data_IF_799781913534
#
_entry.id   IF_799781913534
#
_cell.length_a   1.000
_cell.length_b   1.000
_cell.length_c   1.000
_cell.angle_alpha   90.00
_cell.angle_beta   90.00
_cell.angle_gamma   90.00
#
_symmetry.space_group_name_H-M   'P 1'
#
loop_
_entity.id
_entity.type
_entity.pdbx_description
1 polymer ?
#
# COMPACT_ATOMS: atom_id res chain seq x y z
N UNK A 1 -7.67 -12.17 -49.53
CA UNK A 1 -6.24 -11.58 -49.06
C UNK A 1 -6.38 -10.92 -48.09
N UNK A 2 -5.77 -11.76 -47.03
CA UNK A 2 -4.28 -11.44 -46.99
C UNK A 2 -4.44 -10.07 -46.35
N UNK A 3 -4.56 -9.79 -44.65
CA UNK A 3 -3.07 -9.59 -44.15
C UNK A 3 -3.46 -9.57 -42.41
N UNK A 4 -2.71 -10.53 -42.02
CA UNK A 4 -2.77 -10.74 -40.62
C UNK A 4 -1.61 -9.72 -39.67
N UNK A 5 -1.98 -9.26 -38.93
CA UNK A 5 -0.98 -8.16 -37.86
C UNK A 5 -1.82 -8.92 -36.20
N UNK A 6 -1.05 -10.33 -35.96
CA UNK A 6 -0.19 -10.69 -34.83
C UNK A 6 0.85 -9.46 -34.22
N UNK A 7 0.49 -9.14 -33.50
CA UNK A 7 1.65 -8.16 -32.57
C UNK A 7 1.25 -7.35 -31.09
N UNK A 8 1.15 -8.28 -30.34
CA UNK A 8 1.80 -8.22 -28.47
C UNK A 8 1.42 -8.63 -27.72
N UNK A 9 1.82 -9.93 -27.47
CA UNK A 9 2.43 -10.73 -26.38
C UNK A 9 3.33 -10.40 -26.39
N UNK A 10 3.85 -9.40 -25.31
CA UNK A 10 4.98 -8.53 -24.36
C UNK A 10 5.22 -9.62 -23.41
N UNK A 11 6.18 -10.71 -23.75
CA UNK A 11 6.91 -10.81 -22.51
C UNK A 11 7.35 -10.24 -21.48
N UNK A 12 6.45 -10.04 -20.77
CA UNK A 12 6.63 -8.48 -19.44
C UNK A 12 7.65 -9.92 -18.16
N UNK A 13 7.64 -11.60 -18.31
CA UNK A 13 8.30 -12.16 -17.54
C UNK A 13 9.70 -12.57 -17.60
N UNK A 14 9.91 -11.94 -18.74
CA UNK A 14 11.33 -12.26 -19.34
C UNK A 14 12.59 -11.47 -18.65
N UNK A 15 11.84 -9.76 -18.44
CA UNK A 15 12.72 -8.80 -18.61
C UNK A 15 13.19 -8.70 -16.67
N UNK A 16 11.90 -9.19 -16.04
CA UNK A 16 12.08 -8.83 -14.86
C UNK A 16 12.80 -10.52 -14.23
N UNK A 17 13.01 -11.64 -14.78
CA UNK A 17 14.51 -12.32 -14.72
C UNK A 17 15.32 -12.04 -15.08
N UNK A 18 15.61 -11.32 -16.24
CA UNK A 18 16.92 -11.04 -16.50
C UNK A 18 17.23 -9.79 -15.60
N UNK A 19 16.71 -8.56 -15.05
CA UNK A 19 16.92 -8.06 -14.39
C UNK A 19 17.36 -8.21 -12.52
N UNK A 20 16.51 -9.83 -12.37
CA UNK A 20 17.03 -9.96 -11.00
C UNK A 20 18.31 -10.34 -10.92
N UNK A 21 18.62 -11.39 -11.95
CA UNK A 21 19.92 -12.32 -12.46
C UNK A 21 20.94 -10.84 -12.45
N UNK A 22 20.82 -9.95 -13.11
CA UNK A 22 21.93 -8.78 -13.16
C UNK A 22 22.04 -8.05 -11.86
N UNK A 23 21.16 -8.04 -10.87
CA UNK A 23 21.31 -7.18 -9.63
C UNK A 23 22.06 -8.75 -8.26
N UNK A 24 21.75 -9.96 -9.19
CA UNK A 24 22.35 -10.78 -8.07
C UNK A 24 23.64 -10.70 -8.36
N UNK A 25 23.93 -10.89 -9.68
CA UNK A 25 25.48 -10.98 -10.41
C UNK A 25 26.05 -9.66 -9.64
N UNK A 26 25.69 -8.36 -9.36
CA UNK A 26 26.01 -6.88 -9.08
C UNK A 26 26.02 -7.51 -7.02
N UNK A 27 25.59 -8.29 -6.75
CA UNK A 27 25.75 -8.14 -5.36
C UNK A 27 26.78 -9.73 -5.08
N UNK A 28 26.96 -10.95 -5.59
CA UNK A 28 27.56 -12.08 -5.66
C UNK A 28 29.06 -11.98 -5.97
N UNK A 29 29.52 -11.21 -4.58
CA UNK A 29 31.36 -10.93 -4.47
C UNK A 29 31.20 -11.16 -3.21
N UNK A 30 30.73 -12.53 -2.39
CA UNK A 30 31.35 -12.90 -0.53
C UNK A 30 30.64 -14.33 -0.82
N UNK A 31 30.87 -15.50 -1.29
CA UNK A 31 30.14 -16.22 -0.60
C UNK A 31 31.04 -17.68 -0.73
N UNK A 32 31.73 -18.04 0.36
CA UNK A 32 32.46 -19.09 0.68
C UNK A 32 31.96 -19.96 1.64
N UNK A 33 31.04 -21.19 1.46
CA UNK A 33 30.17 -22.02 2.61
C UNK A 33 30.90 -22.65 3.98
N UNK A 34 30.38 -21.88 4.71
CA UNK A 34 30.99 -22.55 6.93
C UNK A 34 30.12 -24.15 6.47
N UNK A 35 31.24 -24.79 6.22
CA UNK A 35 31.23 -26.15 6.84
C UNK A 35 31.07 -26.14 8.20
N UNK A 36 30.26 -26.36 9.23
CA UNK A 36 29.94 -27.04 10.09
C UNK A 36 30.92 -27.90 10.64
N UNK A 37 32.63 -27.70 11.35
CA UNK A 37 32.82 -28.63 12.24
C UNK A 37 33.51 -28.38 13.65
N UNK A 38 32.70 -29.19 14.45
CA UNK A 38 32.65 -29.16 15.47
C UNK A 38 33.98 -29.96 15.65
N UNK A 39 35.48 -29.20 16.73
CA UNK A 39 35.89 -29.80 17.29
C UNK A 39 37.27 -29.15 17.93
N UNK A 40 37.37 -29.09 19.24
CA UNK A 40 39.07 -28.89 20.23
C UNK A 40 39.23 -27.47 19.55
N UNK A 41 39.42 -27.30 21.02
CA UNK A 41 40.75 -26.36 21.35
C UNK A 41 41.01 -25.42 22.76
N UNK A 42 41.12 -26.31 23.61
CA UNK A 42 42.20 -25.49 24.92
C UNK A 42 43.35 -25.15 24.82
N UNK A 43 43.74 -24.16 25.03
CA UNK A 43 44.87 -23.49 25.58
C UNK A 43 45.36 -22.66 24.57
N UNK A 44 45.54 -21.54 25.64
CA UNK A 44 47.03 -20.42 25.98
C UNK A 44 46.90 -19.00 26.11
N UNK A 45 46.55 -18.35 27.36
CA UNK A 45 46.49 -17.39 27.12
C UNK A 45 47.93 -16.95 28.27
N UNK A 46 48.81 -16.55 28.40
CA UNK A 46 49.73 -15.88 28.72
C UNK A 46 49.34 -14.73 29.53
N UNK A 47 49.76 -14.79 30.62
CA UNK A 47 49.23 -13.02 31.57
C UNK A 47 50.70 -12.10 31.85
N UNK A 48 50.62 -11.18 30.95
CA UNK A 48 51.97 -10.16 31.15
C UNK A 48 51.93 -9.02 30.98
N UNK A 49 51.76 -7.62 31.70
CA UNK A 49 52.05 -6.46 32.49
C UNK A 49 50.63 -5.69 32.44
N UNK A 50 50.58 -5.81 34.24
CA UNK A 50 49.91 -4.32 34.87
C UNK A 50 51.17 -4.20 35.29
N UNK A 51 51.00 -2.78 35.52
CA UNK A 51 51.84 -1.06 36.39
C UNK A 51 51.05 -1.39 37.46
N UNK A 52 51.90 -0.97 38.35
CA UNK A 52 51.86 -1.36 39.91
C UNK A 52 50.84 -0.11 40.29
N UNK A 53 50.27 -0.32 41.52
CA UNK A 53 49.24 0.51 42.11
C UNK A 53 49.27 2.08 42.82
N UNK A 54 48.48 2.52 42.46
CA UNK A 54 48.03 4.13 42.86
C UNK A 54 47.15 3.88 43.77
N UNK A 55 47.45 4.74 45.13
CA UNK A 55 46.85 3.87 46.77
C UNK A 55 45.60 4.54 46.52
N UNK A 56 44.90 3.54 47.48
CA UNK A 56 43.15 3.39 47.50
C UNK A 56 42.64 4.10 48.59
N UNK A 57 43.36 5.25 49.08
CA UNK A 57 42.69 6.06 49.48
C UNK A 57 41.97 7.59 49.28
N UNK A 58 42.80 8.26 48.44
CA UNK A 58 42.31 9.14 47.79
C UNK A 58 41.22 8.84 46.71
N UNK A 59 41.17 7.73 46.24
CA UNK A 59 39.62 8.25 45.11
C UNK A 59 38.45 7.30 45.87
N UNK A 60 38.45 7.00 47.30
CA UNK A 60 37.14 6.98 48.28
C UNK A 60 36.45 8.26 48.37
N UNK A 61 37.45 9.30 49.06
CA UNK A 61 36.80 10.08 49.42
C UNK A 61 36.02 11.52 48.73
N UNK A 62 36.70 10.73 47.47
CA UNK A 62 36.49 11.91 46.31
C UNK A 62 35.12 11.21 45.93
N UNK A 63 35.07 10.03 45.52
CA UNK A 63 34.03 9.58 45.25
C UNK A 63 32.90 9.56 46.37
N UNK A 64 32.95 9.44 47.36
CA UNK A 64 31.41 9.43 48.23
C UNK A 64 31.24 10.88 48.30
N UNK A 65 32.26 11.98 48.04
CA UNK A 65 31.56 13.09 47.97
C UNK A 65 30.80 13.49 46.55
N UNK A 66 31.06 12.67 45.57
CA UNK A 66 29.98 13.24 44.72
C UNK A 66 29.28 12.36 44.25
N UNK A 67 29.07 11.02 44.74
CA UNK A 67 27.85 10.17 45.09
C UNK A 67 26.44 10.94 46.00
N UNK A 68 27.20 12.32 46.98
CA UNK A 68 26.14 12.46 48.17
C UNK A 68 25.81 13.59 47.28
N UNK A 69 26.49 14.42 46.29
CA UNK A 69 25.71 15.69 45.46
C UNK A 69 24.92 14.90 44.53
N UNK A 70 25.09 13.79 43.73
CA UNK A 70 24.31 13.02 42.88
C UNK A 70 23.25 12.70 43.17
N UNK A 71 22.85 12.04 44.22
CA UNK A 71 21.91 11.55 44.78
C UNK A 71 20.79 12.78 45.32
N UNK A 72 21.29 13.83 45.95
CA UNK A 72 20.57 14.87 46.28
C UNK A 72 20.41 15.87 44.94
N UNK A 73 20.92 15.58 44.03
CA UNK A 73 19.77 16.14 42.77
C UNK A 73 19.02 15.42 42.27
N UNK A 74 19.36 14.28 42.36
CA UNK A 74 18.46 13.22 41.62
C UNK A 74 17.22 12.74 42.38
N UNK A 75 16.94 13.15 44.07
CA UNK A 75 16.56 12.86 45.13
C UNK A 75 15.26 14.31 44.57
N UNK A 76 16.11 15.95 44.13
CA UNK A 76 14.92 17.12 44.49
C UNK A 76 14.51 16.90 42.22
N UNK A 77 15.13 16.34 41.64
CA UNK A 77 14.34 16.22 40.19
C UNK A 77 13.20 14.60 40.39
N UNK A 78 13.46 14.07 40.97
CA UNK A 78 12.48 12.61 41.18
C UNK A 78 11.13 13.30 41.99
N UNK A 79 11.24 14.11 42.68
CA UNK A 79 10.08 14.89 43.21
C UNK A 79 8.87 15.61 42.22
N UNK A 80 9.84 16.49 41.40
CA UNK A 80 9.09 17.38 40.47
C UNK A 80 8.79 16.43 38.88
N UNK A 81 9.51 15.22 39.21
CA UNK A 81 8.72 14.20 38.12
C UNK A 81 7.85 13.36 38.52
N UNK A 82 6.47 13.68 39.41
CA UNK A 82 5.35 13.19 39.04
C UNK A 82 5.19 12.57 37.79
N UNK A 83 6.13 11.65 37.22
CA UNK A 83 5.87 10.42 35.70
C UNK A 83 4.13 11.32 35.99
N UNK A 84 3.91 11.57 35.35
CA UNK A 84 2.52 11.44 33.79
C UNK A 84 2.49 10.30 33.60
N UNK A 85 2.39 9.25 34.44
CA UNK A 85 2.00 7.60 33.46
C UNK A 85 1.43 7.75 32.69
N UNK A 86 1.85 7.25 31.24
CA UNK A 86 1.38 7.41 29.76
C UNK A 86 -0.18 7.11 30.60
N UNK A 87 -0.55 6.02 31.00
CA UNK A 87 -1.92 6.07 31.64
C UNK A 87 -2.76 6.77 32.04
N UNK A 88 -2.14 8.17 32.18
CA UNK A 88 -2.84 9.42 33.34
C UNK A 88 -3.23 10.11 32.00
N UNK A 89 -3.07 10.14 30.91
CA UNK A 89 -3.24 10.80 29.55
C UNK A 89 -4.69 10.34 29.61
N UNK A 90 -5.56 11.12 29.57
CA UNK A 90 -7.11 11.05 28.87
C UNK A 90 -6.42 10.08 27.06
N UNK A 91 -6.98 8.67 27.47
CA UNK A 91 -7.01 8.55 26.23
C UNK A 91 -8.17 8.69 25.59
N UNK A 92 -7.62 9.91 24.52
CA UNK A 92 -8.82 10.29 23.57
C UNK A 92 -9.58 9.12 22.81
N UNK A 93 -10.68 8.93 22.93
CA UNK A 93 -11.47 7.38 22.51
C UNK A 93 -10.46 7.78 21.02
N UNK A 94 -9.99 6.80 20.58
CA UNK A 94 -9.72 6.59 19.09
C UNK A 94 -10.59 5.89 18.54
N UNK A 95 -11.24 6.89 17.50
CA UNK A 95 -12.03 6.35 16.93
C UNK A 95 -11.48 5.36 15.43
N UNK A 96 -12.02 3.72 15.50
CA UNK A 96 -11.46 3.66 14.71
C UNK A 96 -11.70 3.92 12.92
N UNK A 97 -10.98 3.65 12.06
CA UNK A 97 -11.47 3.71 10.60
C UNK A 97 -12.54 2.87 10.31
N UNK A 98 -13.24 3.50 9.51
CA UNK A 98 -14.04 2.40 8.49
C UNK A 98 -13.35 2.01 7.51
N UNK A 99 -13.08 1.42 7.41
CA UNK A 99 -12.48 0.11 6.33
C UNK A 99 -13.39 0.09 5.54
N UNK A 100 -13.79 0.33 4.31
CA UNK A 100 -14.52 0.12 3.57
C UNK A 100 -14.46 -0.85 2.41
N UNK A 101 -14.65 -2.22 2.30
CA UNK A 101 -14.23 -3.40 1.40
C UNK A 101 -15.20 -3.45 0.13
N UNK A 102 -14.17 -2.81 -0.37
CA UNK A 102 -14.11 -2.43 -1.78
C UNK A 102 -13.90 -3.42 -2.86
N UNK A 103 -14.80 -4.41 -3.43
CA UNK A 103 -14.02 -4.94 -4.31
C UNK A 103 -13.87 -4.86 -5.85
N UNK A 104 -12.74 -4.50 -6.44
CA UNK A 104 -12.54 -3.57 -7.69
C UNK A 104 -13.66 -4.98 -8.94
N UNK A 105 -13.82 -4.03 -10.10
CA UNK A 105 -14.28 -5.06 -10.94
C UNK A 105 -13.07 -5.41 -12.23
N UNK A 106 -12.03 -4.86 -11.45
CA UNK A 106 -11.05 -5.90 -12.37
C UNK A 106 -11.00 -7.04 -12.31
N UNK A 107 -10.85 -7.58 -11.45
CA UNK A 107 -10.66 -9.27 -11.38
C UNK A 107 -11.88 -9.85 -12.18
N UNK A 108 -12.97 -9.67 -12.67
CA UNK A 108 -13.70 -10.10 -13.40
C UNK A 108 -13.90 -9.38 -14.42
N UNK A 109 -12.68 -8.66 -14.90
CA UNK A 109 -12.36 -7.94 -16.33
C UNK A 109 -12.68 -9.01 -17.55
N UNK A 110 -13.00 -10.25 -17.66
CA UNK A 110 -12.64 -11.20 -18.93
C UNK A 110 -14.00 -11.85 -18.87
N UNK A 111 -15.09 -10.50 -17.70
CA UNK A 111 -16.75 -11.14 -18.06
C UNK A 111 -17.34 -9.75 -18.41
N UNK A 112 -18.41 -9.73 -18.37
CA UNK A 112 -19.39 -8.78 -18.36
C UNK A 112 -19.65 -7.54 -17.26
N UNK A 113 -19.60 -6.47 -17.64
CA UNK A 113 -19.54 -5.35 -15.97
C UNK A 113 -20.65 -5.53 -14.98
N UNK A 114 -21.78 -6.39 -16.20
CA UNK A 114 -22.82 -6.71 -15.06
C UNK A 114 -22.94 -7.73 -14.17
N UNK A 115 -22.30 -8.85 -14.99
CA UNK A 115 -21.54 -9.85 -14.12
C UNK A 115 -20.79 -9.92 -13.25
N UNK A 116 -20.33 -8.87 -13.40
CA UNK A 116 -19.24 -8.09 -12.35
C UNK A 116 -19.61 -7.65 -10.86
N UNK A 117 -20.53 -6.82 -11.18
CA UNK A 117 -21.52 -5.76 -10.42
C UNK A 117 -22.09 -6.95 -9.39
N UNK A 118 -22.57 -8.33 -10.06
CA UNK A 118 -23.59 -8.79 -9.61
C UNK A 118 -22.84 -10.18 -9.04
N UNK A 119 -21.48 -10.46 -9.13
CA UNK A 119 -20.60 -11.45 -8.55
C UNK A 119 -19.89 -10.91 -7.21
N UNK A 120 -19.73 -9.42 -7.68
CA UNK A 120 -19.43 -8.78 -6.13
C UNK A 120 -20.13 -8.41 -5.03
N UNK A 121 -21.62 -8.58 -5.14
CA UNK A 121 -22.45 -8.59 -4.65
C UNK A 121 -22.82 -9.45 -3.56
N UNK A 122 -22.63 -10.81 -4.88
CA UNK A 122 -23.48 -12.45 -4.52
C UNK A 122 -21.73 -12.53 -3.17
N UNK A 123 -20.60 -11.98 -3.62
CA UNK A 123 -19.41 -12.43 -2.77
C UNK A 123 -19.66 -11.58 -1.28
N UNK A 124 -20.78 -10.31 -1.16
CA UNK A 124 -21.15 -9.94 0.52
C UNK A 124 -20.29 -8.46 0.28
N UNK A 125 -20.04 -7.81 -0.39
CA UNK A 125 -19.30 -6.61 -0.71
C UNK A 125 -20.58 -5.65 -0.32
N UNK A 126 -20.42 -4.45 0.04
CA UNK A 126 -21.46 -3.22 0.29
C UNK A 126 -20.85 -2.33 -0.73
N UNK A 127 -19.70 -2.22 -1.23
CA UNK A 127 -18.88 -1.20 -1.78
C UNK A 127 -18.31 -1.81 -3.26
N UNK A 128 -17.82 -1.19 -4.06
CA UNK A 128 -17.45 -0.99 -5.55
C UNK A 128 -16.48 -0.05 -5.95
N UNK A 129 -15.08 -0.66 -6.58
CA UNK A 129 -14.15 0.46 -6.96
C UNK A 129 -14.17 0.24 -8.32
N UNK A 130 -14.48 1.12 -9.43
CA UNK A 130 -14.41 0.92 -10.69
C UNK A 130 -12.65 0.63 -11.79
N UNK A 131 -13.11 -0.36 -11.90
CA UNK A 131 -11.71 -0.97 -13.06
C UNK A 131 -11.63 0.23 -14.33
N UNK A 132 -10.78 -1.00 -15.19
CA UNK A 132 -10.74 0.19 -16.40
C UNK A 132 -11.52 -0.92 -18.18
N UNK A 133 -11.91 -1.86 -17.99
CA UNK A 133 -12.22 -2.86 -19.15
C UNK A 133 -12.89 -4.02 -18.70
N UNK A 134 -14.23 -4.19 -19.23
CA UNK A 134 -14.50 -5.62 -19.31
C UNK A 134 -14.95 -6.25 -20.42
N UNK A 135 -14.76 -7.20 -20.48
CA UNK A 135 -15.44 -8.08 -22.14
C UNK A 135 -16.52 -8.64 -21.92
N UNK A 136 -17.25 -7.81 -22.86
CA UNK A 136 -19.01 -7.89 -23.03
C UNK A 136 -19.08 -9.46 -23.63
N UNK A 137 -20.28 -10.19 -24.15
CA UNK A 137 -20.71 -10.80 -24.28
C UNK A 137 -20.35 -11.34 -25.95
N UNK A 138 -20.13 -9.94 -26.44
CA UNK A 138 -19.37 -10.53 -27.89
C UNK A 138 -18.05 -10.44 -28.42
N UNK A 139 -17.44 -10.45 -27.25
CA UNK A 139 -15.89 -10.28 -26.67
C UNK A 139 -15.22 -9.03 -27.13
N UNK A 140 -16.09 -7.92 -27.04
CA UNK A 140 -15.65 -6.55 -27.22
C UNK A 140 -15.20 -6.03 -25.80
N UNK A 141 -14.14 -5.44 -25.69
CA UNK A 141 -13.40 -4.79 -24.95
C UNK A 141 -14.21 -2.99 -24.39
N UNK A 142 -14.83 -3.26 -23.48
CA UNK A 142 -15.50 -2.09 -23.26
C UNK A 142 -14.79 -1.52 -22.00
N UNK A 143 -14.84 -0.12 -21.70
CA UNK A 143 -14.41 0.28 -20.92
C UNK A 143 -15.31 0.73 -19.44
N UNK A 144 -15.17 0.61 -18.19
CA UNK A 144 -16.53 0.92 -17.56
C UNK A 144 -16.43 1.81 -17.47
N UNK A 145 -15.50 3.27 -17.61
CA UNK A 145 -16.02 4.49 -17.75
C UNK A 145 -15.12 5.40 -18.98
N UNK A 146 -15.35 5.65 -20.17
CA UNK A 146 -14.16 6.46 -21.24
C UNK A 146 -14.03 7.87 -20.86
N UNK A 147 -13.03 7.71 -21.49
CA UNK A 147 -12.18 9.17 -20.76
C UNK A 147 -12.67 10.13 -21.29
N UNK A 148 -13.55 10.37 -22.51
CA UNK A 148 -14.34 11.62 -22.84
C UNK A 148 -16.16 11.92 -22.77
N UNK A 149 -16.55 10.55 -21.60
CA UNK A 149 -17.51 9.96 -21.67
C UNK A 149 -18.45 11.26 -20.65
N UNK A 150 -19.13 12.13 -20.56
CA UNK A 150 -20.26 13.09 -19.88
C UNK A 150 -20.17 12.21 -18.68
N UNK A 151 -19.99 13.37 -17.64
CA UNK A 151 -20.59 12.71 -16.31
C UNK A 151 -21.59 12.33 -16.03
N UNK A 152 -22.36 12.52 -16.81
CA UNK A 152 -24.05 11.70 -16.59
C UNK A 152 -23.77 10.53 -16.68
N UNK A 153 -23.15 10.02 -17.56
CA UNK A 153 -22.53 8.75 -17.73
C UNK A 153 -22.15 7.61 -16.67
N UNK A 154 -20.91 8.44 -15.71
CA UNK A 154 -20.82 8.17 -14.57
C UNK A 154 -21.73 8.29 -13.65
N UNK A 155 -22.83 8.82 -13.67
CA UNK A 155 -24.21 9.39 -12.54
C UNK A 155 -24.74 8.07 -13.23
N UNK A 156 -25.03 7.71 -14.09
CA UNK A 156 -25.93 6.46 -14.64
C UNK A 156 -25.57 5.03 -14.04
N UNK A 157 -24.00 4.89 -14.45
CA UNK A 157 -23.65 3.51 -13.69
C UNK A 157 -23.48 3.38 -11.78
N UNK A 158 -23.33 4.50 -11.46
CA UNK A 158 -23.16 5.18 -10.36
C UNK A 158 -24.40 4.37 -9.62
N UNK A 159 -25.93 4.83 -10.22
CA UNK A 159 -27.40 4.31 -9.87
C UNK A 159 -27.38 2.77 -10.38
N UNK A 160 -27.04 2.58 -10.81
CA UNK A 160 -26.70 0.97 -11.19
C UNK A 160 -26.20 0.56 -10.28
N UNK A 161 -25.24 0.39 -9.57
CA UNK A 161 -24.40 0.01 -8.90
C UNK A 161 -25.12 -0.25 -7.63
N UNK A 162 -25.49 1.09 -7.49
CA UNK A 162 -26.49 1.34 -5.74
C UNK A 162 -27.78 0.72 -5.80
N UNK A 163 -28.62 0.12 -6.63
CA UNK A 163 -30.16 -0.64 -7.09
C UNK A 163 -28.87 -1.57 -6.65
N UNK A 164 -28.03 -2.71 -7.01
CA UNK A 164 -27.13 -3.39 -6.31
C UNK A 164 -27.09 -3.70 -5.55
N UNK A 165 -27.14 -2.46 -4.74
CA UNK A 165 -26.76 -2.49 -3.43
C UNK A 165 -25.39 -2.31 -3.01
N UNK A 166 -24.83 -1.65 -4.33
CA UNK A 166 -23.06 -1.36 -4.18
C UNK A 166 -22.74 -0.16 -3.86
N UNK A 167 -22.01 0.70 -3.11
CA UNK A 167 -21.67 2.07 -2.90
C UNK A 167 -20.46 2.23 -3.60
N UNK A 168 -20.24 3.07 -5.11
CA UNK A 168 -18.90 3.14 -5.94
C UNK A 168 -18.25 3.93 -5.06
N UNK A 169 -16.59 3.82 -4.48
CA UNK A 169 -16.11 4.90 -3.85
C UNK A 169 -14.91 4.78 -4.25
N UNK A 170 -14.36 4.42 -5.56
CA UNK A 170 -13.03 4.66 -6.31
C UNK A 170 -13.07 4.24 -7.36
N UNK A 171 -12.51 5.11 -8.46
CA UNK A 171 -12.68 5.29 -10.07
C UNK A 171 -10.88 5.55 -10.06
N UNK A 172 -10.60 4.04 -11.13
CA UNK A 172 -9.31 3.80 -11.72
C UNK A 172 -8.88 4.82 -12.88
N UNK A 173 -7.69 5.53 -12.99
CA UNK A 173 -7.19 6.28 -13.79
C UNK A 173 -6.64 5.48 -14.39
N UNK A 174 -6.06 5.20 -15.72
CA UNK A 174 -4.85 4.70 -16.03
C UNK A 174 -3.75 5.57 -17.07
N UNK A 175 -4.38 6.75 -17.22
CA UNK A 175 -3.85 7.97 -17.68
C UNK A 175 -2.54 8.16 -16.78
N UNK A 176 -1.10 8.93 -17.29
CA UNK A 176 -0.16 8.54 -16.23
C UNK A 176 0.17 10.13 -16.22
N UNK A 177 0.10 11.00 -14.84
CA UNK A 177 -0.25 12.64 -14.84
C UNK A 177 0.86 13.17 -16.17
N UNK A 178 2.08 12.59 -16.24
CA UNK A 178 3.15 13.24 -17.21
C UNK A 178 2.56 12.90 -18.86
N UNK A 179 1.22 12.21 -18.93
CA UNK A 179 0.97 12.18 -20.69
C UNK A 179 0.41 13.95 -20.69
N UNK A 180 0.74 13.72 -21.94
CA UNK A 180 0.07 15.42 -22.89
C UNK A 180 -0.78 15.54 -22.15
N UNK A 181 -2.41 14.78 -22.05
CA UNK A 181 -3.46 14.79 -22.17
C UNK A 181 -3.80 14.47 -20.83
N UNK A 182 -3.10 14.13 -19.74
CA UNK A 182 -2.94 13.81 -18.22
C UNK A 182 -3.72 14.81 -17.47
N UNK A 183 -3.42 16.35 -17.76
CA UNK A 183 -4.39 17.23 -16.98
C UNK A 183 -5.20 17.29 -17.46
N UNK A 184 -5.93 16.81 -18.80
CA UNK A 184 -7.61 17.20 -19.13
C UNK A 184 -7.97 15.50 -18.73
N UNK A 185 -7.80 14.75 -18.61
CA UNK A 185 -8.25 13.57 -18.64
C UNK A 185 -8.62 13.32 -17.00
N UNK A 186 -7.27 13.68 -16.09
CA UNK A 186 -7.96 13.81 -14.49
C UNK A 186 -8.68 14.33 -14.25
N UNK A 187 -8.39 15.69 -14.84
CA UNK A 187 -9.94 16.72 -14.36
C UNK A 187 -11.62 16.43 -15.17
N UNK A 188 -11.51 15.57 -16.53
CA UNK A 188 -12.64 14.97 -16.53
C UNK A 188 -13.01 13.71 -15.51
N UNK A 189 -11.50 12.78 -14.87
CA UNK A 189 -12.46 11.98 -13.96
C UNK A 189 -12.74 12.68 -13.22
N UNK A 190 -12.04 14.06 -12.45
CA UNK A 190 -13.00 14.18 -11.41
C UNK A 190 -13.85 14.96 -11.59
N UNK A 191 -14.51 15.02 -12.69
CA UNK A 191 -16.35 15.32 -12.56
C UNK A 191 -16.53 14.15 -12.82
N UNK A 192 -16.84 13.38 -13.44
CA UNK A 192 -16.96 11.96 -13.53
C UNK A 192 -17.37 11.28 -11.89
N UNK A 193 -16.53 11.31 -11.40
CA UNK A 193 -16.26 10.95 -9.82
C UNK A 193 -17.24 11.78 -9.14
N UNK A 194 -17.15 12.64 -9.02
CA UNK A 194 -18.11 13.91 -8.36
C UNK A 194 -19.55 13.77 -9.07
N UNK A 195 -20.11 13.45 -9.95
CA UNK A 195 -21.14 13.14 -10.83
C UNK A 195 -21.68 11.98 -10.12
N UNK A 196 -20.78 10.72 -9.88
CA UNK A 196 -21.25 9.68 -9.56
C UNK A 196 -21.39 9.38 -8.07
N UNK A 197 -20.81 10.59 -7.37
CA UNK A 197 -20.24 10.49 -5.81
C UNK A 197 -19.52 9.72 -5.09
N UNK A 198 -18.63 9.01 -5.99
CA UNK A 198 -17.53 8.57 -5.80
C UNK A 198 -16.03 9.83 -5.43
N UNK A 199 -15.58 9.50 -3.92
CA UNK A 199 -14.72 10.51 -3.52
C UNK A 199 -13.36 10.11 -3.71
N UNK A 200 -13.12 9.30 -4.41
CA UNK A 200 -11.43 8.95 -4.63
C UNK A 200 -11.34 8.53 -6.46
N UNK A 201 -10.18 9.57 -6.80
CA UNK A 201 -9.67 8.66 -8.20
C UNK A 201 -8.54 8.09 -7.68
N UNK A 202 -8.16 6.94 -8.27
CA UNK A 202 -6.55 6.94 -8.40
C UNK A 202 -6.09 7.18 -9.47
N UNK A 203 -4.77 7.09 -9.33
CA UNK A 203 -3.56 7.18 -10.44
C UNK A 203 -2.31 6.92 -9.82
N UNK A 204 -1.55 6.17 -11.00
CA UNK A 204 -0.31 5.93 -10.57
C UNK A 204 0.38 6.34 -11.49
N UNK A 205 1.95 5.91 -11.37
CA UNK A 205 3.01 6.53 -12.34
C UNK A 205 3.19 5.28 -13.09
N UNK A 206 4.99 5.48 -14.05
CA UNK A 206 5.17 4.14 -14.72
C UNK A 206 6.15 3.56 -13.83
N UNK A 207 6.41 1.96 -14.07
CA UNK A 207 6.72 1.26 -13.65
C UNK A 207 8.61 1.30 -13.68
N UNK A 208 8.89 2.04 -14.21
CA UNK A 208 10.07 2.71 -14.17
C UNK A 208 10.21 4.26 -14.78
N UNK A 209 11.13 5.00 -13.89
CA UNK A 209 11.45 5.92 -14.42
C UNK A 209 10.97 7.25 -14.05
N UNK A 210 9.75 8.39 -14.34
CA UNK A 210 8.43 8.88 -14.29
C UNK A 210 9.14 10.40 -14.23
N UNK A 211 8.74 11.31 -13.90
CA UNK A 211 9.17 13.15 -13.47
C UNK A 211 8.28 13.25 -12.67
N UNK A 212 9.13 13.40 -11.49
CA UNK A 212 8.44 13.92 -10.02
C UNK A 212 7.98 15.55 -10.23
N UNK A 213 8.35 16.35 -10.69
CA UNK A 213 8.38 17.45 -11.00
C UNK A 213 6.93 17.58 -11.95
N UNK A 214 7.05 17.22 -13.17
CA UNK A 214 5.69 17.45 -13.77
C UNK A 214 4.50 16.88 -12.74
N UNK A 215 4.68 15.53 -12.14
CA UNK A 215 3.82 15.13 -10.90
C UNK A 215 3.19 16.15 -10.27
N UNK A 216 4.32 16.68 -9.51
CA UNK A 216 3.80 18.08 -8.65
C UNK A 216 2.92 19.34 -9.06
N UNK A 217 3.49 19.84 -10.22
CA UNK A 217 2.88 20.53 -11.38
C UNK A 217 1.72 20.59 -11.38
N UNK A 218 1.35 19.15 -12.07
CA UNK A 218 0.05 18.79 -12.51
C UNK A 218 -0.87 18.60 -11.40
N UNK A 219 -0.28 18.18 -9.93
CA UNK A 219 -1.57 18.08 -9.02
C UNK A 219 -1.42 19.44 -8.33
N UNK A 220 -0.42 20.30 -8.35
CA UNK A 220 -0.55 21.56 -7.91
C UNK A 220 -2.15 22.29 -8.85
N UNK A 221 -1.86 21.96 -9.69
CA UNK A 221 -2.91 22.38 -11.05
C UNK A 221 -4.74 21.48 -10.64
N UNK A 222 -4.68 20.28 -10.20
CA UNK A 222 -5.74 19.33 -9.98
C UNK A 222 -6.25 18.79 -8.68
N UNK A 223 -5.54 19.48 -7.73
CA UNK A 223 -5.86 19.33 -6.25
C UNK A 223 -6.28 20.30 -5.95
N UNK A 224 -6.86 21.61 -6.09
CA UNK A 224 -8.22 23.05 -5.92
C UNK A 224 -9.01 22.10 -6.27
N UNK A 225 -9.23 21.77 -7.99
CA UNK A 225 -10.11 21.08 -8.62
C UNK A 225 -10.86 19.80 -7.97
N UNK A 226 -10.14 18.79 -7.77
CA UNK A 226 -10.48 17.42 -7.21
C UNK A 226 -11.12 18.04 -5.66
N UNK A 227 -10.48 19.33 -5.08
CA UNK A 227 -11.09 19.37 -3.62
C UNK A 227 -12.72 19.83 -4.02
N UNK A 228 -12.58 21.22 -5.30
CA UNK A 228 -14.41 21.84 -5.05
C UNK A 228 -14.62 20.77 -5.50
N UNK A 229 -14.92 19.95 -5.67
CA UNK A 229 -15.52 18.86 -6.28
C UNK A 229 -15.92 17.48 -5.44
N UNK A 230 -15.27 17.72 -4.29
CA UNK A 230 -15.39 16.81 -3.15
C UNK A 230 -14.92 15.38 -3.64
N UNK A 231 -14.06 15.74 -4.47
CA UNK A 231 -13.18 14.62 -4.89
C UNK A 231 -11.61 14.08 -4.33
N UNK A 232 -11.22 13.56 -3.91
CA UNK A 232 -9.60 12.63 -3.87
C UNK A 232 -8.94 12.10 -5.18
N UNK A 233 -8.25 12.95 -5.14
CA UNK A 233 -6.76 12.29 -6.02
C UNK A 233 -5.69 11.93 -5.44
N UNK A 234 -5.63 9.90 -5.93
CA UNK A 234 -4.84 9.39 -4.59
C UNK A 234 -4.40 8.56 -5.26
N UNK A 235 -2.73 8.87 -5.06
CA UNK A 235 -1.23 8.31 -5.83
C UNK A 235 -0.67 7.09 -5.36
N UNK A 236 -0.84 6.03 -6.09
CA UNK A 236 -0.81 4.42 -5.74
C UNK A 236 0.74 4.36 -6.22
N UNK A 237 1.52 3.77 -5.26
CA UNK A 237 2.75 2.63 -5.71
C UNK A 237 2.94 2.18 -7.05
N UNK A 238 3.66 2.34 -8.00
CA UNK A 238 3.81 1.51 -9.25
C UNK A 238 5.33 1.30 -9.35
N UNK A 239 6.24 1.57 -9.23
CA UNK A 239 7.63 1.72 -9.18
C UNK A 239 7.82 3.26 -9.64
N UNK A 240 8.80 3.16 -10.26
CA UNK A 240 9.56 4.11 -11.12
C UNK A 240 9.70 6.06 -9.66
N UNK A 241 9.22 6.69 -10.37
CA UNK A 241 8.79 7.75 -9.15
C UNK A 241 7.89 7.36 -7.78
N UNK A 242 7.18 6.78 -8.21
CA UNK A 242 6.44 6.33 -7.38
C UNK A 242 6.33 4.75 -6.79
N UNK A 243 7.19 4.40 -6.31
CA UNK A 243 7.68 2.82 -6.40
C UNK A 243 7.27 2.60 -4.77
N UNK A 244 7.90 3.84 -3.89
CA UNK A 244 7.85 3.57 -2.25
C UNK A 244 5.91 4.34 -1.93
N UNK A 245 5.78 4.16 -0.88
CA UNK A 245 4.43 4.88 0.33
C UNK A 245 5.60 6.39 0.24
N UNK A 246 6.52 6.06 0.77
CA UNK A 246 7.37 7.62 0.98
C UNK A 246 7.35 8.73 0.05
N UNK A 247 7.99 7.62 -1.21
CA UNK A 247 8.09 8.75 -2.58
C UNK A 247 6.60 9.38 -3.17
N UNK A 248 5.46 8.67 -3.09
CA UNK A 248 3.95 8.68 -3.18
C UNK A 248 4.07 10.34 -1.85
N UNK A 249 4.07 10.20 -0.85
CA UNK A 249 3.81 11.21 0.20
C UNK A 249 4.63 12.27 -0.07
N UNK A 250 5.99 12.22 -0.74
CA UNK A 250 6.72 13.33 -1.07
C UNK A 250 6.40 14.12 -1.87
N UNK A 251 6.00 13.42 -3.07
CA UNK A 251 4.75 14.12 -3.83
C UNK A 251 3.82 14.76 -3.34
N UNK A 252 3.07 14.40 -2.56
CA UNK A 252 1.60 14.42 -2.07
C UNK A 252 2.34 15.62 -0.87
N UNK A 253 3.35 15.52 -0.18
CA UNK A 253 3.64 17.40 0.82
C UNK A 253 4.19 18.45 -0.22
N UNK A 254 4.94 17.76 -1.51
CA UNK A 254 5.27 18.83 -2.05
C UNK A 254 4.22 19.84 -3.19
N UNK A 255 3.05 18.90 -3.06
CA UNK A 255 1.56 19.80 -3.83
C UNK A 255 1.14 20.59 -2.73
N UNK A 256 1.21 19.66 -1.67
CA UNK A 256 0.54 20.86 -0.32
C UNK A 256 -0.81 21.51 -0.58
N UNK A 257 -1.69 20.58 -1.20
CA UNK A 257 -3.33 20.28 -1.42
C UNK A 257 -3.81 19.25 -0.99
N UNK A 258 -5.13 19.43 -0.38
CA UNK A 258 -5.71 18.52 0.52
C UNK A 258 -6.08 17.42 -0.27
N UNK A 259 -6.37 17.63 -2.06
CA UNK A 259 -7.26 16.81 -2.57
C UNK A 259 -6.03 16.03 -3.57
N UNK A 260 -4.85 15.86 -2.90
CA UNK A 260 -4.44 15.02 -3.28
C UNK A 260 -3.63 14.42 -2.29
N UNK A 261 -3.73 12.90 -2.42
CA UNK A 261 -3.42 12.47 -0.90
C UNK A 261 -2.76 10.64 -1.85
N UNK A 262 -2.56 9.68 -0.74
CA UNK A 262 -1.68 8.92 -1.41
C UNK A 262 -3.03 7.53 -0.96
N UNK A 263 -2.94 6.86 -2.04
CA UNK A 263 -3.53 5.30 -2.05
C UNK A 263 -2.67 4.28 -1.92
N UNK A 264 -2.54 3.05 -0.91
CA UNK A 264 -1.41 2.57 -0.41
C UNK A 264 -1.39 1.41 -1.16
N UNK A 265 -0.39 0.45 -1.84
CA UNK A 265 -0.40 -0.66 -2.20
C UNK A 265 0.77 -1.37 -1.82
N UNK A 266 1.13 -2.09 -0.90
CA UNK A 266 2.19 -2.90 -0.44
C UNK A 266 2.37 -4.27 -1.16
N UNK A 267 1.55 -4.71 -2.28
CA UNK A 267 2.35 -5.54 -3.46
C UNK A 267 2.79 -5.00 -3.97
N UNK A 268 2.86 -3.48 -4.56
CA UNK A 268 3.47 -3.35 -5.85
C UNK A 268 4.76 -2.88 -5.44
N UNK A 269 5.04 -2.25 -3.82
CA UNK A 269 6.05 -2.08 -3.30
C UNK A 269 6.88 -3.19 -3.11
N UNK A 270 6.12 -4.94 -2.78
CA UNK A 270 6.94 -6.04 -2.89
C UNK A 270 7.52 -6.01 -4.15
N UNK A 271 7.08 -6.29 -5.45
CA UNK A 271 6.71 -6.74 -6.78
C UNK A 271 7.75 -5.94 -7.07
N UNK A 272 7.19 -4.42 -7.71
CA UNK A 272 8.46 -3.91 -7.89
C UNK A 272 9.82 -3.47 -7.74
N UNK A 273 9.91 -3.61 -5.90
CA UNK A 273 11.43 -3.00 -5.42
C UNK A 273 11.81 -4.04 -4.72
N UNK A 274 11.03 -5.41 -4.23
CA UNK A 274 11.74 -6.09 -3.32
C UNK A 274 11.79 -5.67 -1.90
N UNK A 275 10.74 -4.53 -1.66
CA UNK A 275 10.82 -4.27 -0.17
C UNK A 275 9.89 -4.70 0.76
N UNK A 276 9.65 -4.44 2.00
CA UNK A 276 8.96 -4.78 3.11
C UNK A 276 8.02 -3.64 2.94
N UNK A 277 6.95 -3.92 2.94
CA UNK A 277 5.96 -2.64 2.87
C UNK A 277 5.51 -1.86 4.18
N UNK A 278 5.95 -2.86 5.58
CA UNK A 278 5.65 -2.25 6.61
C UNK A 278 6.33 -1.09 7.39
N UNK A 279 7.97 -1.23 7.23
CA UNK A 279 8.31 0.12 7.40
C UNK A 279 8.25 0.92 6.68
N UNK A 280 7.67 0.60 5.30
CA UNK A 280 7.30 2.09 4.47
C UNK A 280 5.94 2.64 4.44
N UNK A 281 5.11 2.15 4.59
CA UNK A 281 4.07 2.58 5.22
C UNK A 281 3.73 3.54 6.38
N UNK A 282 4.53 3.17 7.35
CA UNK A 282 4.87 3.56 8.51
C UNK A 282 5.28 5.69 8.22
N UNK A 283 5.76 5.54 7.24
CA UNK A 283 6.22 7.00 6.64
C UNK A 283 5.48 8.00 6.08
N UNK A 284 4.46 7.15 5.23
CA UNK A 284 3.17 7.74 4.64
C UNK A 284 1.68 7.29 5.33
N UNK A 285 1.59 6.99 6.69
CA UNK A 285 0.44 6.92 7.12
C UNK A 285 -0.18 7.95 7.21
N UNK A 286 -0.13 9.11 7.64
CA UNK A 286 -1.22 10.29 7.70
C UNK A 286 -1.43 10.39 6.61
N UNK A 287 -0.79 10.36 5.29
CA UNK A 287 -1.12 10.65 3.96
C UNK A 287 -2.30 10.07 3.51
N UNK A 288 -2.21 8.72 3.93
CA UNK A 288 -3.02 7.16 2.96
C UNK A 288 -4.24 7.68 3.64
N UNK A 289 -5.33 7.43 2.33
CA UNK A 289 -6.57 7.59 2.36
C UNK A 289 -7.17 6.30 1.64
N UNK A 290 -6.49 5.32 1.20
CA UNK A 290 -7.23 4.50 0.97
C UNK A 290 -6.03 3.34 0.50
N UNK A 291 -6.51 2.08 0.03
CA UNK A 291 -5.15 0.83 -0.23
C UNK A 291 -5.88 0.12 -1.38
N UNK A 292 -5.23 0.41 -2.00
CA UNK A 292 -5.29 -0.99 -3.47
C UNK A 292 -4.84 -2.24 -2.84
N UNK A 293 -5.41 -3.34 -2.74
CA UNK A 293 -5.84 -4.55 -1.88
C UNK A 293 -5.75 -5.55 -2.62
N UNK A 294 -3.76 -6.06 -2.62
CA UNK A 294 -3.40 -7.23 -3.11
C UNK A 294 -2.60 -8.06 -1.89
N UNK A 295 -1.92 -9.10 -1.90
CA UNK A 295 -0.92 -9.71 -1.78
C UNK A 295 0.23 -10.05 -2.78
N UNK A 296 1.52 -10.42 -1.98
CA UNK A 296 2.35 -10.61 -2.76
C UNK A 296 3.46 -11.51 -2.13
N UNK A 297 4.12 -12.54 -2.92
CA UNK A 297 4.78 -13.84 -2.77
C UNK A 297 6.45 -13.64 -3.69
N UNK A 298 7.20 -14.16 -2.93
CA UNK A 298 8.43 -14.19 -3.61
C UNK A 298 8.92 -15.21 -3.53
N UNK A 299 8.68 -16.20 -2.97
CA UNK A 299 8.86 -17.89 -3.03
C UNK A 299 7.26 -18.27 -2.96
N UNK A 300 7.42 -19.56 -3.96
CA UNK A 300 8.19 -19.94 -4.56
C UNK A 300 8.21 -19.50 -6.19
N UNK A 301 7.80 -18.68 -6.35
CA UNK A 301 7.45 -17.49 -7.55
C UNK A 301 7.05 -16.16 -6.75
N UNK A 302 7.99 -15.24 -7.37
CA UNK A 302 7.63 -13.75 -7.58
C UNK A 302 6.00 -13.88 -8.41
N UNK A 303 5.14 -13.38 -7.73
CA UNK A 303 3.85 -13.45 -8.40
C UNK A 303 2.71 -12.91 -7.36
N UNK A 304 1.88 -11.74 -7.61
CA UNK A 304 0.88 -11.07 -7.02
C UNK A 304 -0.44 -12.05 -6.69
N UNK A 305 -0.85 -12.31 -5.74
CA UNK A 305 -1.61 -12.65 -5.20
C UNK A 305 -3.39 -11.97 -4.05
N UNK A 306 -4.01 -12.64 -4.32
CA UNK A 306 -5.27 -12.36 -3.01
C UNK A 306 -4.85 -11.96 -1.54
N UNK A 307 -5.26 -11.45 -0.82
CA UNK A 307 -5.16 -11.24 0.15
C UNK A 307 -5.10 -12.71 1.46
N UNK A 308 -3.85 -12.82 1.95
CA UNK A 308 -3.37 -14.30 3.34
C UNK A 308 -3.20 -15.00 2.03
N UNK A 309 -2.77 -15.36 0.92
CA UNK A 309 -2.06 -15.46 0.36
C UNK A 309 -0.50 -15.72 -0.79
N UNK A 310 -0.31 -14.65 0.57
CA UNK A 310 1.53 -14.08 -0.18
C UNK A 310 2.21 -13.98 1.66
N UNK A 311 2.83 -13.47 1.23
CA UNK A 311 3.94 -12.74 2.46
C UNK A 311 3.40 -11.37 3.18
N UNK A 312 2.94 -10.72 2.85
CA UNK A 312 2.23 -9.49 3.38
C UNK A 312 1.83 -9.46 5.10
N UNK A 313 2.33 -9.18 6.19
CA UNK A 313 1.44 -9.42 6.89
C UNK A 313 0.88 -8.17 7.42
N UNK A 314 -0.75 -8.42 7.14
CA UNK A 314 -1.78 -7.39 6.76
C UNK A 314 -2.61 -6.42 8.17
N UNK A 315 -2.07 -7.62 9.01
CA UNK A 315 -2.30 -6.63 10.41
C UNK A 315 -1.05 -5.59 10.20
N UNK A 316 -0.19 -5.76 11.09
CA UNK A 316 0.97 -4.48 10.99
C UNK A 316 0.50 -3.38 9.71
N UNK A 317 0.40 -3.71 8.36
CA UNK A 317 -0.07 -2.99 7.45
C UNK A 317 -0.93 -2.29 7.96
N UNK A 318 -2.09 -2.39 8.26
CA UNK A 318 -3.21 -1.93 8.62
C UNK A 318 -2.86 -1.06 10.17
N UNK A 319 -2.01 -1.79 10.78
CA UNK A 319 -2.03 -1.22 12.56
C UNK A 319 -1.85 0.57 12.38
N UNK A 320 -0.74 1.10 11.54
CA UNK A 320 -0.75 2.66 11.60
C UNK A 320 -1.45 3.26 10.88
N UNK A 321 -2.81 2.59 10.55
CA UNK A 321 -4.50 3.47 10.06
C UNK A 321 -5.44 3.11 10.95
N UNK A 322 -5.50 2.11 11.60
CA UNK A 322 -6.42 1.55 12.57
C UNK A 322 -7.22 2.56 12.99
N UNK A 323 -6.99 3.39 13.48
CA UNK A 323 -7.66 4.60 14.58
C UNK A 323 -8.04 5.81 13.70
N UNK A 324 -7.95 6.20 12.81
CA UNK A 324 -7.77 7.53 12.19
C UNK A 324 -9.64 8.27 12.02
N UNK A 325 -10.64 7.61 12.41
CA UNK A 325 -11.47 8.05 12.38
C UNK A 325 -12.43 8.25 11.05
N UNK A 326 -11.29 7.96 10.14
CA UNK A 326 -12.04 7.79 8.71
C UNK A 326 -12.41 7.24 8.29
N UNK A 327 -13.12 7.56 6.88
CA UNK A 327 -13.63 6.36 5.77
C UNK A 327 -12.94 6.12 4.71
N UNK A 328 -12.03 4.23 4.68
CA UNK A 328 -10.94 4.32 4.02
C UNK A 328 -11.50 3.59 2.99
N UNK A 329 -11.33 3.23 1.86
CA UNK A 329 -11.55 2.40 1.00
C UNK A 329 -10.57 1.89 0.71
N UNK A 330 -10.51 -0.12 0.80
CA UNK A 330 -10.06 -1.19 0.40
C UNK A 330 -10.39 -1.67 -0.40
N UNK A 331 -9.53 -1.23 -1.89
CA UNK A 331 -9.91 -1.88 -2.92
C UNK A 331 -9.11 -3.09 -3.41
N UNK A 332 -9.87 -3.99 -3.64
CA UNK A 332 -9.27 -5.27 -3.67
C UNK A 332 -9.17 -5.09 -5.69
N UNK A 333 -7.48 -5.51 -5.68
CA UNK A 333 -6.96 -5.37 -7.17
C UNK A 333 -6.92 -6.48 -7.35
N UNK A 334 -6.27 -7.89 -6.66
CA UNK A 334 -6.36 -8.92 -7.16
C UNK A 334 -6.58 -9.57 -5.75
N UNK A 335 -7.24 -10.90 -6.25
CA UNK A 335 -7.95 -11.84 -5.31
C UNK A 335 -7.81 -13.36 -5.41
N UNK A 336 -6.51 -13.63 -6.65
CA UNK A 336 -6.35 -14.69 -6.84
C UNK A 336 -5.66 -15.74 -6.13
N UNK A 337 -5.86 -16.76 -6.26
CA UNK A 337 -4.77 -17.94 -5.82
C UNK A 337 -3.76 -17.84 -6.51
N UNK A 338 -2.10 -17.82 -5.97
CA UNK A 338 -0.76 -17.88 -6.82
C UNK A 338 -0.95 -19.23 -7.17
N UNK A 339 0.26 -19.27 -7.94
CA UNK A 339 0.92 -21.53 -8.53
C UNK A 339 -0.86 -21.59 -9.18
N UNK A 340 -1.51 -21.34 -9.49
CA UNK A 340 -2.43 -21.87 -9.96
C UNK A 340 -2.98 -21.15 -11.42
N UNK A 341 -3.94 -21.68 -11.74
CA UNK A 341 -4.54 -20.93 -12.96
C UNK A 341 -5.80 -20.19 -12.41
N UNK A 342 -5.61 -19.37 -13.29
CA UNK A 342 -7.18 -18.13 -12.99
C UNK A 342 -8.37 -19.02 -13.16
N UNK A 343 -9.29 -18.90 -12.43
CA UNK A 343 -10.36 -18.94 -12.11
C UNK A 343 -11.13 -18.81 -14.13
N UNK A 344 -12.04 -20.00 -14.27
CA UNK A 344 -12.26 -19.28 -15.95
C UNK A 344 -14.24 -18.86 -16.08
N UNK A 345 -14.50 -19.30 -14.47
CA UNK A 345 -16.08 -19.27 -14.53
C UNK A 345 -16.08 -18.16 -13.46
N UNK A 346 -17.03 -17.25 -13.57
CA UNK A 346 -17.14 -16.12 -12.70
C UNK A 346 -17.73 -16.85 -10.88
N UNK A 347 -18.64 -17.52 -11.51
CA UNK A 347 -18.22 -18.30 -9.60
C UNK A 347 -17.37 -18.46 -9.28
N UNK A 348 -16.55 -19.45 -9.79
CA UNK A 348 -15.01 -19.38 -8.32
C UNK A 348 -14.31 -17.98 -8.85
N UNK A 349 -14.56 -16.82 -9.50
CA UNK A 349 -14.16 -15.43 -8.84
C UNK A 349 -14.45 -15.17 -7.74
N UNK A 350 -15.83 -15.30 -7.73
CA UNK A 350 -17.03 -15.04 -6.61
C UNK A 350 -16.47 -15.97 -5.13
N UNK A 351 -16.54 -16.75 -5.30
CA UNK A 351 -15.97 -17.36 -4.34
C UNK A 351 -14.31 -16.86 -3.18
N UNK A 352 -13.65 -16.56 -4.32
CA UNK A 352 -11.79 -15.84 -4.19
C UNK A 352 -12.52 -14.37 -3.95
N UNK A 353 -13.34 -13.53 -4.37
CA UNK A 353 -13.30 -12.54 -3.78
C UNK A 353 -14.53 -12.59 -2.12
N UNK A 354 -15.23 -13.00 -2.14
CA UNK A 354 -15.58 -13.09 -0.22
C UNK A 354 -14.40 -14.00 0.44
N UNK A 355 -13.56 -14.93 0.04
CA UNK A 355 -12.76 -15.48 1.10
C UNK A 355 -11.74 -14.17 1.01
N UNK A 356 -11.68 -13.28 0.21
CA UNK A 356 -10.32 -12.29 0.40
C UNK A 356 -10.71 -11.29 1.17
N UNK A 357 -12.25 -10.65 1.13
CA UNK A 357 -12.96 -9.53 2.33
C UNK A 357 -13.40 -10.60 3.30
N UNK A 358 -13.15 -11.47 3.80
CA UNK A 358 -13.56 -12.43 5.10
C UNK A 358 -11.83 -12.38 5.47
N UNK A 359 -11.09 -12.71 4.73
CA UNK A 359 -9.78 -12.84 5.86
C UNK A 359 -9.74 -11.02 6.03
N UNK A 360 -9.61 -10.26 5.51
CA UNK A 360 -9.73 -8.73 5.90
C UNK A 360 -10.68 -8.04 7.03
N UNK A 361 -11.42 -8.69 6.75
CA UNK A 361 -12.74 -8.45 7.94
C UNK A 361 -12.06 -9.36 9.57
N UNK A 362 -11.40 -10.17 9.50
CA UNK A 362 -11.00 -10.91 10.62
C UNK A 362 -9.88 -10.07 10.59
N UNK A 363 -9.36 -10.27 10.21
CA UNK A 363 -7.21 -9.21 10.33
C UNK A 363 -8.08 -7.69 10.65
N UNK A 364 -9.18 -6.66 10.42
CA UNK A 364 -9.72 -5.71 10.79
C UNK A 364 -10.13 -6.04 12.29
N UNK A 365 -11.05 -6.47 12.40
CA UNK A 365 -11.67 -7.14 13.36
C UNK A 365 -10.83 -7.32 14.87
N UNK A 366 -9.53 -8.23 14.68
CA UNK A 366 -8.53 -8.70 15.69
C UNK A 366 -7.59 -7.34 15.82
N UNK A 367 -7.71 -6.18 14.78
CA UNK A 367 -6.63 -4.99 15.54
C UNK A 367 -7.81 -4.24 15.91
N UNK A 368 -9.03 -3.79 15.80
CA UNK A 368 -9.97 -2.95 16.08
C UNK A 368 -10.40 -3.35 17.86
N UNK A 369 -10.44 -4.45 18.42
CA UNK A 369 -11.08 -4.95 19.24
C UNK A 369 -9.48 -5.50 20.32
N UNK A 370 -8.30 -5.07 20.25
CA UNK A 370 -7.32 -5.00 21.00
C UNK A 370 -6.66 -4.16 21.50
N UNK A 371 -7.67 -2.58 21.68
CA UNK A 371 -7.64 -1.23 21.68
C UNK A 371 -9.04 -1.13 22.71
#
# INVERSE_FOLDING_TARGET
MCDGRDRGRQKIGGKKMRQRKANIERHGAVDRPLEFRADTLASSFTPDLLPAAVSSEFTRRFFLRQSAAATAAWTMFSTANSAIHASDLPTAERKPTDFQHACMTLPYSGFPLERALTGIKSAGYRYVAWGVKHREANGEQVSVMAEDAPPDSAKTLAKRCRDLGLEPVMMFSTIYPEHPRGLEVLTQRIKQAAAAGIGQVLTFGHTQGGNRAVWVERFKALGPIARDHGVLIVVKQHGGSTGTGEACAEIVREVNDPGVLVNYDAGNVMDYLDLDPIPDIRKCAREVRSFCVKDHRNWPKDQDCGPGFGEIDHYRLLEPVAFTGLKMPLAYENIFAPLVPRPTTPEAIDALARRSREFLETVISGLQQTT
#
